data_IF_608879972076
#
_entry.id   IF_608879972076
#
_cell.length_a   1.000
_cell.length_b   1.000
_cell.length_c   1.000
_cell.angle_alpha   90.00
_cell.angle_beta   90.00
_cell.angle_gamma   90.00
#
_symmetry.space_group_name_H-M   'P 1'
#
loop_
_entity.id
_entity.type
_entity.pdbx_description
1 polymer ?
#
# COMPACT_ATOMS: atom_id res chain seq x y z
N UNK A 1 -7.93 -27.95 -5.11
CA UNK A 1 -8.81 -27.96 -3.94
C UNK A 1 -9.74 -27.12 -4.68
N UNK A 2 -11.02 -28.34 -4.62
CA UNK A 2 -12.26 -28.04 -5.59
C UNK A 2 -12.99 -27.12 -5.18
N UNK A 3 -13.44 -26.24 -6.12
CA UNK A 3 -14.77 -25.53 -6.14
C UNK A 3 -15.87 -25.23 -5.63
N UNK A 4 -15.93 -26.74 -5.40
CA UNK A 4 -17.42 -26.99 -4.58
C UNK A 4 -17.46 -27.12 -2.66
N UNK A 5 -15.75 -26.92 -1.98
CA UNK A 5 -15.65 -26.81 -0.60
C UNK A 5 -16.90 -25.41 0.10
N UNK A 6 -17.48 -24.84 -0.49
CA UNK A 6 -17.29 -23.38 0.03
C UNK A 6 -19.09 -22.96 -0.25
N UNK A 7 -20.09 -24.05 -0.97
CA UNK A 7 -21.37 -23.69 -0.75
C UNK A 7 -21.98 -23.75 0.56
N UNK A 8 -21.44 -23.83 1.63
CA UNK A 8 -22.42 -23.61 2.95
C UNK A 8 -20.91 -23.15 3.87
N UNK A 9 -20.39 -21.78 3.28
CA UNK A 9 -20.24 -21.07 4.29
C UNK A 9 -21.45 -20.79 5.18
N UNK A 10 -20.76 -21.31 6.74
CA UNK A 10 -22.14 -20.55 8.01
C UNK A 10 -21.76 -19.11 8.03
N UNK A 11 -22.84 -18.04 8.18
CA UNK A 11 -22.67 -16.32 8.77
C UNK A 11 -22.27 -16.90 10.62
N UNK A 12 -21.28 -17.65 10.47
CA UNK A 12 -21.46 -17.91 11.76
C UNK A 12 -20.87 -16.96 12.62
N UNK A 13 -20.55 -17.12 14.19
CA UNK A 13 -20.01 -15.98 15.09
C UNK A 13 -18.24 -16.10 14.70
N UNK A 14 -18.16 -16.93 14.77
CA UNK A 14 -16.34 -17.41 14.07
C UNK A 14 -16.20 -17.22 12.62
N UNK A 15 -16.79 -17.66 11.52
CA UNK A 15 -16.59 -16.62 10.38
C UNK A 15 -16.20 -14.87 11.05
N UNK A 16 -17.20 -14.27 11.67
CA UNK A 16 -17.76 -12.71 11.92
C UNK A 16 -16.14 -12.61 12.60
N UNK A 17 -15.52 -13.17 13.58
CA UNK A 17 -14.57 -13.20 14.78
C UNK A 17 -12.77 -13.24 13.49
N UNK A 18 -13.02 -14.36 12.82
CA UNK A 18 -11.80 -14.35 11.50
C UNK A 18 -11.85 -12.86 10.49
N UNK A 19 -12.84 -12.85 10.07
CA UNK A 19 -13.15 -11.39 9.24
C UNK A 19 -12.68 -10.04 9.75
N UNK A 20 -12.90 -9.67 11.29
CA UNK A 20 -12.78 -8.83 12.24
C UNK A 20 -10.78 -9.22 12.55
N UNK A 21 -10.64 -10.19 12.82
CA UNK A 21 -9.06 -10.71 13.11
C UNK A 21 -8.15 -9.85 11.51
N UNK A 22 -8.62 -10.66 10.35
CA UNK A 22 -7.90 -10.51 9.13
C UNK A 22 -8.33 -7.74 8.53
N UNK A 23 -9.16 -7.78 9.22
CA UNK A 23 -9.47 -6.53 9.10
C UNK A 23 -8.40 -5.56 10.11
N UNK A 24 -7.97 -6.14 11.66
CA UNK A 24 -7.38 -5.60 11.94
C UNK A 24 -6.34 -5.51 11.70
N UNK A 25 -5.67 -6.94 11.00
CA UNK A 25 -4.13 -6.97 10.78
C UNK A 25 -3.86 -6.32 9.30
N UNK A 26 -4.98 -5.84 8.54
CA UNK A 26 -4.57 -5.25 7.41
C UNK A 26 -5.10 -3.49 7.54
N UNK A 27 -4.97 -2.83 8.58
CA UNK A 27 -5.23 -1.63 9.31
C UNK A 27 -3.50 -1.73 9.25
N UNK A 28 -3.44 -2.62 10.95
CA UNK A 28 -1.80 -2.34 11.14
C UNK A 28 -1.06 -2.56 10.02
N UNK A 29 -1.18 -3.53 9.04
CA UNK A 29 -0.14 -3.59 7.55
C UNK A 29 -0.31 -2.16 6.75
N UNK A 30 -1.46 -1.73 6.73
CA UNK A 30 -1.36 -0.24 6.52
C UNK A 30 -0.29 0.57 7.10
N UNK A 31 -0.82 1.13 8.08
CA UNK A 31 0.22 1.66 8.85
C UNK A 31 1.86 1.73 9.29
N UNK A 32 1.97 0.55 8.77
CA UNK A 32 3.86 -0.45 8.81
C UNK A 32 4.02 0.13 7.11
N UNK A 33 3.31 0.49 6.47
CA UNK A 33 3.58 0.42 4.75
C UNK A 33 3.48 2.45 4.90
N UNK A 34 2.51 2.82 5.46
CA UNK A 34 3.01 4.34 5.49
C UNK A 34 3.70 4.58 6.22
N UNK A 35 4.20 3.92 7.20
CA UNK A 35 5.89 4.41 8.46
C UNK A 35 6.74 4.19 7.42
N UNK A 36 6.44 3.08 6.53
CA UNK A 36 7.82 2.96 6.03
C UNK A 36 7.96 3.85 4.32
N UNK A 37 6.59 3.92 4.09
CA UNK A 37 6.68 5.47 3.09
C UNK A 37 7.29 6.73 3.02
N UNK A 38 6.60 7.50 4.66
CA UNK A 38 7.48 8.35 5.06
C UNK A 38 8.55 8.62 4.58
N UNK A 39 9.13 7.21 5.76
CA UNK A 39 10.66 6.90 6.20
C UNK A 39 11.67 6.88 4.63
N UNK A 40 11.12 6.31 4.15
CA UNK A 40 12.01 6.44 2.17
C UNK A 40 11.75 7.97 1.56
N UNK A 41 10.80 8.44 1.40
CA UNK A 41 11.06 9.99 1.31
C UNK A 41 11.63 10.40 1.91
N UNK A 42 11.77 10.75 3.26
CA UNK A 42 13.11 11.37 4.21
C UNK A 42 14.25 10.80 3.76
N UNK A 43 14.28 9.74 4.07
CA UNK A 43 15.73 9.28 3.84
C UNK A 43 16.42 9.78 2.29
N UNK A 44 15.53 9.49 1.28
CA UNK A 44 15.87 10.05 -0.03
C UNK A 44 15.98 11.51 -0.43
N UNK A 45 15.49 12.55 0.59
CA UNK A 45 15.65 13.79 0.57
C UNK A 45 17.14 14.09 1.10
N UNK A 46 17.67 13.37 2.29
CA UNK A 46 18.86 13.64 3.27
C UNK A 46 19.72 12.76 2.67
N UNK A 47 19.63 12.09 1.66
CA UNK A 47 20.19 11.62 0.57
C UNK A 47 21.20 12.43 -0.40
N UNK A 48 19.69 13.14 -1.16
CA UNK A 48 20.09 13.73 -2.31
C UNK A 48 21.17 14.99 -2.26
N UNK A 49 20.40 15.67 -0.46
CA UNK A 49 20.93 16.76 -0.04
C UNK A 49 23.04 16.52 0.30
N UNK A 50 22.85 15.09 0.64
CA UNK A 50 24.42 14.84 1.02
C UNK A 50 24.93 14.50 -0.45
N UNK A 51 24.41 13.98 -1.65
CA UNK A 51 25.20 13.79 -2.83
C UNK A 51 25.27 15.00 -3.47
N UNK A 52 24.30 15.78 -3.23
CA UNK A 52 24.78 17.62 -3.59
C UNK A 52 26.19 18.35 -2.80
N UNK A 53 26.12 17.84 -1.64
CA UNK A 53 27.04 18.61 -0.88
C UNK A 53 28.55 17.93 -0.96
N UNK A 54 28.31 16.02 -1.63
CA UNK A 54 29.87 15.47 -2.11
C UNK A 54 30.11 16.72 -3.19
N UNK A 55 29.62 16.68 -4.47
CA UNK A 55 29.18 17.71 -5.62
C UNK A 55 29.82 18.98 -5.34
N UNK A 56 29.41 19.93 -4.30
CA UNK A 56 29.84 20.86 -4.23
C UNK A 56 30.89 21.10 -3.86
N UNK A 57 31.81 20.47 -2.72
CA UNK A 57 32.77 20.05 -2.13
C UNK A 57 34.21 19.48 -2.53
N UNK A 58 33.96 18.80 -3.95
CA UNK A 58 34.84 17.77 -5.13
C UNK A 58 34.84 19.14 -6.01
N UNK A 59 33.70 19.81 -6.49
CA UNK A 59 33.63 20.70 -7.37
C UNK A 59 34.72 22.59 -6.77
N UNK A 60 34.77 22.19 -5.21
CA UNK A 60 35.88 23.21 -4.13
C UNK A 60 37.17 22.88 -4.42
N UNK A 61 37.11 21.72 -4.00
CA UNK A 61 38.90 21.51 -4.25
C UNK A 61 38.85 21.70 -5.28
N UNK A 62 38.38 20.95 -6.80
CA UNK A 62 38.94 20.89 -8.17
C UNK A 62 39.23 22.47 -8.41
N UNK A 63 38.56 23.67 -7.68
CA UNK A 63 38.91 25.16 -8.10
C UNK A 63 40.07 25.35 -7.15
N UNK A 64 40.08 25.33 -6.13
CA UNK A 64 41.61 25.07 -5.27
C UNK A 64 42.50 24.80 -5.71
N UNK A 65 42.30 23.67 -6.50
CA UNK A 65 43.85 22.32 -6.74
C UNK A 65 44.34 22.75 -8.25
N UNK A 66 43.65 24.16 -9.36
CA UNK A 66 44.60 24.79 -9.72
C UNK A 66 45.18 23.83 -11.04
N UNK A 67 44.65 22.50 -11.79
CA UNK A 67 45.06 21.39 -12.69
C UNK A 67 46.21 20.90 -12.30
N UNK A 68 46.47 19.78 -13.18
CA UNK A 68 47.46 18.95 -12.82
C UNK A 68 48.55 19.64 -13.63
N UNK A 69 49.02 20.83 -14.12
CA UNK A 69 49.77 21.60 -14.59
C UNK A 69 50.47 22.37 -13.92
N UNK A 70 49.49 23.19 -13.08
CA UNK A 70 50.36 24.15 -11.91
C UNK A 70 51.32 23.54 -10.93
N UNK A 71 52.58 24.18 -11.45
CA UNK A 71 53.83 24.22 -10.19
C UNK A 71 53.60 24.40 -8.83
N UNK A 72 52.50 25.31 -8.72
CA UNK A 72 52.38 25.48 -7.51
C UNK A 72 51.44 24.72 -6.49
N UNK A 73 50.45 23.91 -7.53
CA UNK A 73 49.20 23.29 -6.78
C UNK A 73 49.87 21.57 -6.80
N UNK A 74 50.57 21.73 -7.42
CA UNK A 74 51.96 20.25 -7.31
C UNK A 74 52.27 19.99 -5.60
N UNK A 75 52.86 21.61 -5.42
CA UNK A 75 53.60 21.58 -4.50
C UNK A 75 52.53 21.93 -3.12
N UNK A 76 51.47 22.08 -3.31
CA UNK A 76 50.34 23.01 -2.21
C UNK A 76 49.57 20.99 -1.83
N UNK A 77 50.25 19.84 -2.61
CA UNK A 77 49.65 18.29 -2.10
C UNK A 77 48.35 18.30 -3.59
N UNK A 78 48.63 18.74 -4.57
CA UNK A 78 47.30 18.75 -5.83
C UNK A 78 47.33 17.15 -6.05
N UNK A 79 48.36 16.40 -6.12
CA UNK A 79 47.60 15.07 -6.22
C UNK A 79 46.61 14.32 -4.94
N UNK A 80 46.91 14.46 -3.80
CA UNK A 80 46.67 14.66 -2.55
C UNK A 80 44.87 15.06 -2.86
N UNK A 81 44.47 15.94 -3.35
CA UNK A 81 43.42 16.59 -3.21
C UNK A 81 42.45 15.79 -4.43
N UNK A 82 43.33 15.82 -5.69
CA UNK A 82 42.61 14.64 -6.67
C UNK A 82 42.24 13.60 -5.81
N UNK A 83 42.72 12.94 -4.96
CA UNK A 83 42.29 11.56 -4.90
C UNK A 83 40.36 11.57 -3.91
N UNK A 84 40.65 13.13 -2.84
CA UNK A 84 39.76 13.92 -2.17
C UNK A 84 38.18 13.91 -3.44
N UNK A 85 38.94 14.29 -4.75
CA UNK A 85 37.81 14.73 -6.01
C UNK A 85 36.97 13.28 -6.08
N UNK A 86 38.33 12.71 -6.26
CA UNK A 86 37.72 11.04 -6.92
C UNK A 86 37.13 10.33 -5.89
N UNK A 87 36.88 10.33 -4.54
CA UNK A 87 35.73 10.02 -3.80
C UNK A 87 34.74 10.51 -3.47
N UNK A 88 34.45 11.34 -3.70
CA UNK A 88 33.59 12.34 -3.22
C UNK A 88 32.22 12.20 -4.40
N UNK A 89 33.36 11.91 -5.57
CA UNK A 89 32.03 11.42 -6.95
C UNK A 89 31.82 10.16 -6.74
N UNK A 90 32.87 9.30 -6.33
CA UNK A 90 32.10 7.94 -6.28
C UNK A 90 31.85 7.95 -5.48
N UNK A 91 31.44 8.53 -4.12
CA UNK A 91 30.78 8.40 -2.80
C UNK A 91 29.26 9.07 -3.52
N UNK A 92 28.90 10.07 -4.24
CA UNK A 92 27.91 10.81 -4.84
C UNK A 92 27.22 10.15 -5.65
N UNK A 93 28.04 9.39 -6.45
CA UNK A 93 27.44 7.72 -7.43
C UNK A 93 26.55 6.80 -6.87
N UNK A 94 27.07 6.43 -5.57
CA UNK A 94 26.76 5.59 -4.71
C UNK A 94 25.45 5.56 -3.80
N UNK A 95 25.52 7.71 -3.45
CA UNK A 95 24.31 7.78 -3.24
C UNK A 95 22.89 7.92 -4.13
N UNK A 96 23.00 8.57 -5.31
CA UNK A 96 22.36 8.38 -6.23
C UNK A 96 22.07 6.83 -6.77
N UNK A 97 22.97 6.01 -6.72
CA UNK A 97 22.67 4.93 -6.80
C UNK A 97 21.32 4.10 -5.49
N UNK A 98 21.46 3.92 -4.82
CA UNK A 98 21.04 3.67 -3.49
C UNK A 98 19.50 4.58 -3.39
N UNK A 99 19.38 5.44 -3.71
CA UNK A 99 18.34 6.90 -3.95
C UNK A 99 16.97 6.12 -4.92
N UNK A 100 17.56 5.70 -5.93
CA UNK A 100 16.80 4.57 -7.39
C UNK A 100 16.78 4.05 -6.84
N UNK A 101 17.41 3.22 -6.53
CA UNK A 101 17.01 1.27 -5.51
C UNK A 101 15.34 1.34 -4.13
N UNK A 102 15.81 2.57 -3.51
CA UNK A 102 14.94 3.04 -2.57
C UNK A 102 13.54 3.40 -3.59
N UNK A 103 13.49 4.21 -4.58
CA UNK A 103 12.45 4.83 -5.11
C UNK A 103 11.77 3.30 -5.96
N UNK A 104 12.59 2.68 -6.70
CA UNK A 104 11.52 1.69 -7.52
C UNK A 104 11.80 0.71 -6.92
N UNK A 105 12.49 0.01 -6.05
CA UNK A 105 12.42 -1.34 -5.28
C UNK A 105 11.34 -1.09 -3.93
N UNK A 106 11.29 0.02 -3.62
CA UNK A 106 10.50 0.41 -2.65
C UNK A 106 9.36 0.79 -1.94
N UNK A 107 9.34 2.12 -2.53
CA UNK A 107 8.53 3.54 -2.36
C UNK A 107 7.62 3.07 -3.82
N UNK A 108 7.81 3.12 -4.81
CA UNK A 108 6.85 2.35 -5.80
C UNK A 108 6.03 1.04 -5.39
N UNK A 109 6.56 0.13 -4.72
CA UNK A 109 5.75 -0.99 -4.69
C UNK A 109 5.28 -0.98 -3.26
N UNK A 110 5.85 -0.39 -1.92
CA UNK A 110 4.51 0.17 -1.53
C UNK A 110 3.41 1.36 -2.06
N UNK A 111 4.00 2.23 -2.45
CA UNK A 111 2.50 3.10 -2.76
C UNK A 111 1.77 2.00 -4.05
N UNK A 112 1.98 1.31 -4.87
CA UNK A 112 1.15 0.62 -5.26
C UNK A 112 0.27 -0.37 -4.47
N UNK A 113 0.71 -1.09 -3.12
CA UNK A 113 0.08 -1.90 -2.30
C UNK A 113 -1.14 -1.06 -1.58
N UNK A 114 -0.58 0.19 -1.67
CA UNK A 114 -1.56 0.96 -0.49
C UNK A 114 -2.80 1.83 -1.35
N UNK A 115 -2.27 2.52 -2.67
CA UNK A 115 -3.20 2.93 -3.72
C UNK A 115 -4.19 2.05 -4.30
N UNK A 116 -3.78 0.51 -4.67
CA UNK A 116 -4.60 -0.59 -5.58
C UNK A 116 -4.79 -1.26 -4.40
N UNK A 117 -4.14 -2.16 -3.63
CA UNK A 117 -4.61 -3.74 -3.48
C UNK A 117 -5.54 -3.26 -1.60
N UNK A 118 -5.03 -2.17 -0.84
CA UNK A 118 -5.67 -2.00 0.04
C UNK A 118 -6.57 -1.19 -0.39
N UNK A 119 -7.32 -0.62 -1.14
CA UNK A 119 -8.15 0.55 -1.18
C UNK A 119 -8.96 -0.68 -2.37
N UNK A 120 -8.52 -1.62 -2.82
CA UNK A 120 -9.64 -2.82 -3.52
C UNK A 120 -10.14 -3.65 -2.32
N UNK A 121 -9.51 -4.18 -1.18
CA UNK A 121 -9.77 -4.33 -0.31
C UNK A 121 -10.76 -3.59 1.16
N UNK A 122 -10.69 -2.36 0.71
CA UNK A 122 -11.35 -1.41 1.18
C UNK A 122 -12.94 -0.89 0.88
N UNK A 123 -12.92 -0.90 -1.02
CA UNK A 123 -13.75 -0.97 -1.44
C UNK A 123 -15.19 -2.36 -1.43
N UNK A 124 -14.43 -3.69 -1.39
CA UNK A 124 -15.01 -5.10 -1.42
C UNK A 124 -15.46 -5.03 0.37
N UNK A 125 -15.03 -4.66 0.82
CA UNK A 125 -15.46 -4.38 2.67
C UNK A 125 -16.65 -3.75 2.30
N UNK A 126 -16.72 -2.54 1.95
CA UNK A 126 -17.55 -1.77 1.85
C UNK A 126 -18.98 -2.13 0.78
N UNK A 127 -18.92 -2.88 0.42
CA UNK A 127 -19.79 -3.29 -0.65
C UNK A 127 -20.79 -4.71 0.32
N UNK A 128 -19.63 -5.56 0.79
CA UNK A 128 -19.79 -6.65 2.20
C UNK A 128 -20.97 -5.89 3.04
N UNK A 129 -20.52 -5.01 3.62
CA UNK A 129 -21.02 -4.07 4.38
C UNK A 129 -22.45 -3.58 4.31
N UNK A 130 -22.69 -3.48 3.03
CA UNK A 130 -23.84 -2.60 2.20
C UNK A 130 -24.78 -3.72 2.18
N UNK A 131 -24.28 -5.30 0.97
CA UNK A 131 -25.30 -6.41 0.90
C UNK A 131 -25.39 -7.01 2.73
N UNK A 132 -24.91 -7.01 3.37
CA UNK A 132 -25.43 -7.37 5.03
C UNK A 132 -26.75 -6.61 5.22
N UNK A 133 -26.04 -5.38 5.10
CA UNK A 133 -27.61 -4.43 6.29
C UNK A 133 -28.50 -4.50 5.15
N UNK A 134 -28.59 -4.47 4.09
CA UNK A 134 -29.42 -4.76 3.27
C UNK A 134 -30.54 -5.87 3.62
N UNK A 135 -29.67 -7.18 3.51
CA UNK A 135 -30.30 -8.47 3.17
C UNK A 135 -31.13 -8.49 5.11
N UNK A 136 -30.45 -8.03 6.08
CA UNK A 136 -31.01 -8.06 7.20
C UNK A 136 -32.07 -6.83 7.51
N UNK A 137 -31.88 -5.81 6.87
CA UNK A 137 -33.20 -5.47 6.80
C UNK A 137 -34.50 -5.82 5.86
N UNK A 138 -34.43 -6.54 4.45
CA UNK A 138 -34.98 -7.60 3.65
C UNK A 138 -35.45 -8.65 5.11
N UNK A 139 -34.85 -9.43 5.57
CA UNK A 139 -35.48 -10.21 6.69
C UNK A 139 -36.10 -9.58 8.00
N UNK A 140 -36.05 -8.45 8.52
CA UNK A 140 -36.62 -8.21 9.11
C UNK A 140 -38.53 -7.62 8.57
N UNK A 141 -38.12 -7.01 7.33
CA UNK A 141 -39.59 -6.86 6.55
C UNK A 141 -40.31 -8.28 6.45
N UNK A 142 -39.62 -9.53 5.90
CA UNK A 142 -39.84 -10.39 5.58
C UNK A 142 -40.94 -11.39 6.81
N UNK A 143 -39.99 -10.92 8.02
CA UNK A 143 -40.04 -11.25 9.64
C UNK A 143 -41.78 -10.74 9.86
N UNK A 144 -41.86 -9.48 9.39
CA UNK A 144 -42.89 -8.56 10.09
C UNK A 144 -44.13 -8.87 9.06
N UNK A 145 -43.96 -9.62 8.17
CA UNK A 145 -45.04 -9.88 7.48
C UNK A 145 -46.34 -10.51 8.25
N UNK A 146 -47.22 -9.54 8.10
CA UNK A 146 -49.00 -10.09 8.39
C UNK A 146 -49.32 -11.70 8.22
N UNK A 147 -49.76 -12.41 8.46
CA UNK A 147 -50.33 -13.29 8.25
C UNK A 147 -51.86 -13.24 7.09
N UNK A 148 -52.27 -11.70 6.70
CA UNK A 148 -53.37 -11.71 6.22
C UNK A 148 -52.92 -10.58 4.50
N UNK A 149 -51.72 -10.69 4.93
CA UNK A 149 -50.87 -9.61 3.58
C UNK A 149 -51.49 -10.37 2.55
N UNK A 150 -51.37 -9.48 1.55
CA UNK A 150 -52.01 -10.18 -0.07
C UNK A 150 -50.75 -10.82 -0.57
N UNK A 151 -50.88 -11.58 -1.21
CA UNK A 151 -50.20 -12.78 -2.16
C UNK A 151 -49.05 -12.26 -3.15
N UNK A 152 -49.35 -11.11 -3.62
CA UNK A 152 -48.33 -10.22 -4.59
C UNK A 152 -47.79 -9.41 -3.29
N UNK A 153 -48.00 -8.50 -2.24
CA UNK A 153 -47.01 -8.53 -1.21
C UNK A 153 -46.26 -9.17 -0.67
N UNK A 154 -46.62 -10.76 -0.98
CA UNK A 154 -45.63 -11.83 0.19
C UNK A 154 -44.83 -11.68 -0.91
N UNK A 155 -45.08 -12.47 -2.54
CA UNK A 155 -44.33 -12.77 -3.52
C UNK A 155 -42.84 -11.56 -3.71
N UNK A 156 -43.67 -10.26 -3.92
CA UNK A 156 -42.41 -8.99 -3.72
C UNK A 156 -40.93 -9.29 -2.58
N UNK A 157 -41.68 -9.32 -1.27
CA UNK A 157 -40.72 -8.99 -0.19
C UNK A 157 -39.80 -10.94 -0.31
N UNK A 158 -40.71 -11.81 -1.00
CA UNK A 158 -39.59 -12.91 -1.16
C UNK A 158 -38.51 -13.22 -2.13
N UNK A 159 -39.14 -12.32 -3.57
CA UNK A 159 -38.29 -12.37 -4.41
C UNK A 159 -36.94 -11.23 -3.66
N UNK A 160 -37.39 -9.70 -3.24
CA UNK A 160 -36.32 -9.14 -2.43
C UNK A 160 -35.60 -9.65 -1.33
N UNK A 161 -36.10 -11.02 -0.44
CA UNK A 161 -35.54 -11.49 -0.05
C UNK A 161 -34.19 -12.43 -0.25
N UNK A 162 -35.00 -13.04 -1.52
CA UNK A 162 -33.82 -13.82 -2.50
C UNK A 162 -32.53 -13.24 -2.82
N UNK A 163 -32.97 -12.20 -3.71
CA UNK A 163 -31.92 -11.31 -4.36
C UNK A 163 -31.29 -10.30 -3.85
N UNK A 164 -31.43 -10.33 -2.36
CA UNK A 164 -30.66 -9.52 -1.66
C UNK A 164 -29.50 -10.69 -0.58
N UNK A 165 -30.09 -11.94 -0.09
CA UNK A 165 -29.62 -12.91 0.05
C UNK A 165 -28.28 -13.11 -0.84
N UNK A 166 -28.42 -13.40 -1.85
CA UNK A 166 -27.89 -13.70 -2.92
C UNK A 166 -26.62 -12.63 -3.32
N UNK A 167 -26.93 -11.38 -2.98
CA UNK A 167 -26.17 -10.51 -3.07
C UNK A 167 -24.50 -10.48 -2.03
N UNK A 168 -25.56 -10.43 -0.55
CA UNK A 168 -24.70 -11.10 0.65
C UNK A 168 -23.76 -11.81 0.48
N UNK A 169 -23.91 -13.12 0.05
CA UNK A 169 -23.39 -13.98 -0.19
C UNK A 169 -22.63 -14.00 -1.32
N UNK A 170 -22.63 -13.71 -2.43
CA UNK A 170 -22.13 -13.41 -3.45
C UNK A 170 -20.65 -12.29 -2.86
N UNK A 171 -20.84 -11.15 -2.00
CA UNK A 171 -20.24 -10.14 -1.58
C UNK A 171 -18.82 -10.87 -0.27
N UNK A 172 -19.60 -11.96 0.38
CA UNK A 172 -19.08 -12.76 1.78
C UNK A 172 -17.80 -13.09 0.69
N UNK A 173 -18.55 -14.06 -0.35
CA UNK A 173 -16.96 -14.86 -1.32
C UNK A 173 -16.01 -13.86 -1.66
N UNK A 174 -15.89 -12.74 -2.14
CA UNK A 174 -15.43 -11.60 -2.43
C UNK A 174 -14.25 -10.84 -1.17
N UNK A 175 -14.57 -11.15 -0.14
CA UNK A 175 -13.91 -10.72 0.71
C UNK A 175 -12.68 -12.61 1.26
N UNK A 176 -13.22 -13.36 0.83
CA UNK A 176 -12.63 -14.94 1.59
C UNK A 176 -11.66 -15.22 0.66
N UNK A 177 -11.38 -14.66 -1.15
CA UNK A 177 -11.21 -15.44 -2.20
C UNK A 177 -9.94 -14.31 -2.52
N UNK A 178 -9.48 -12.96 -2.06
CA UNK A 178 -8.74 -12.39 -2.91
C UNK A 178 -7.11 -12.37 -1.94
#
# INVERSE_FOLDING_TARGET
>A
MSMAAFIKLEDSPMFQKQVRSVEQNTDELRDRCQKLYKGCKKYMEVLGEAHNGDIIFAESLEAFGGGLDDPLSVSLGGPIITKFITALRELATYKELIRSQVEHVLVDRVSQFLSVDLQDVKESRRRFDKAASTYDQTRERFASLKKNARDEVVAEIEEDLHNSKSTFERSRFNLDFR
#
